data_IF_787389831501
#
_entry.id   IF_787389831501
#
_cell.length_a   1.000
_cell.length_b   1.000
_cell.length_c   1.000
_cell.angle_alpha   90.00
_cell.angle_beta   90.00
_cell.angle_gamma   90.00
#
_symmetry.space_group_name_H-M   'P 1'
#
loop_
_entity.id
_entity.type
_entity.pdbx_description
1 polymer ?
#
# COMPACT_ATOMS: atom_id res chain seq x y z
N UNK A 1 28.47 -2.86 -12.91
CA UNK A 1 26.56 -2.83 -12.46
C UNK A 1 26.38 -1.18 -12.59
N UNK A 2 26.03 -0.58 -13.29
CA UNK A 2 25.26 0.78 -13.81
C UNK A 2 24.33 0.92 -12.60
N UNK A 3 25.13 1.75 -11.57
CA UNK A 3 24.34 2.16 -10.36
C UNK A 3 22.75 2.62 -11.10
N UNK A 4 23.06 3.88 -12.00
CA UNK A 4 21.96 4.41 -12.56
C UNK A 4 20.53 3.37 -12.86
N UNK A 5 21.12 2.16 -13.37
CA UNK A 5 20.47 1.01 -14.21
C UNK A 5 19.70 0.78 -12.68
N UNK A 6 20.38 0.06 -11.54
CA UNK A 6 19.75 -0.62 -10.27
C UNK A 6 18.77 0.75 -9.90
N UNK A 7 18.71 2.11 -9.94
CA UNK A 7 18.30 3.16 -9.37
C UNK A 7 17.13 3.26 -10.13
N UNK A 8 17.12 3.29 -11.27
CA UNK A 8 15.80 2.87 -12.07
C UNK A 8 14.88 1.98 -11.92
N UNK A 9 15.38 0.81 -12.06
CA UNK A 9 14.88 -0.20 -11.19
C UNK A 9 13.75 -0.07 -10.27
N UNK A 10 14.69 -0.05 -9.05
CA UNK A 10 14.37 0.75 -7.61
C UNK A 10 12.92 1.49 -8.11
N UNK A 11 13.31 2.65 -8.36
CA UNK A 11 12.20 3.24 -8.79
C UNK A 11 11.11 3.21 -9.02
N UNK A 12 11.12 2.23 -10.17
CA UNK A 12 10.09 1.82 -11.11
C UNK A 12 9.31 0.69 -10.08
N UNK A 13 10.52 -0.19 -9.79
CA UNK A 13 9.43 -1.29 -8.60
C UNK A 13 8.63 -0.37 -7.34
N UNK A 14 9.33 0.30 -7.05
CA UNK A 14 8.12 1.53 -5.90
C UNK A 14 7.35 1.62 -6.73
N UNK A 15 7.35 2.02 -7.65
CA UNK A 15 5.58 3.10 -8.03
C UNK A 15 4.84 1.75 -8.55
N UNK A 16 5.32 0.52 -9.24
CA UNK A 16 4.73 -0.62 -9.09
C UNK A 16 3.82 -1.14 -7.71
N UNK A 17 4.55 -1.08 -6.99
CA UNK A 17 4.75 -1.94 -5.96
C UNK A 17 3.12 -0.41 -4.85
N UNK A 18 3.86 0.88 -4.98
CA UNK A 18 2.47 1.99 -4.64
C UNK A 18 1.18 1.51 -5.21
N UNK A 19 1.30 2.00 -6.36
CA UNK A 19 -0.06 1.40 -7.31
C UNK A 19 -0.61 0.23 -6.96
N UNK A 20 0.42 -0.65 -6.89
CA UNK A 20 -0.32 -2.52 -6.27
C UNK A 20 -1.50 -1.94 -4.94
N UNK A 21 -0.72 -1.73 -4.18
CA UNK A 21 -0.94 -1.13 -2.36
C UNK A 21 -2.56 -0.69 -3.04
N UNK A 22 -2.57 0.63 -3.62
CA UNK A 22 -3.65 1.30 -3.87
C UNK A 22 -4.80 0.52 -4.50
N UNK A 23 -4.72 0.00 -5.66
CA UNK A 23 -5.73 -1.35 -6.26
C UNK A 23 -5.84 -2.02 -5.23
N UNK A 24 -4.84 -2.89 -4.65
CA UNK A 24 -5.91 -4.11 -3.18
C UNK A 24 -6.57 -3.28 -2.08
N UNK A 25 -5.97 -1.75 -1.74
CA UNK A 25 -6.79 -0.97 -0.62
C UNK A 25 -8.54 -0.94 -1.17
N UNK A 26 -7.94 -0.17 -2.51
CA UNK A 26 -9.85 -0.66 -3.21
C UNK A 26 -10.39 -1.98 -3.15
N UNK A 27 -9.65 -2.90 -3.58
CA UNK A 27 -10.24 -4.10 -3.73
C UNK A 27 -10.81 -4.83 -1.85
N UNK A 28 -10.65 -4.27 -1.14
CA UNK A 28 -10.33 -4.06 0.18
C UNK A 28 -11.66 -3.41 0.55
N UNK A 29 -11.59 -2.49 0.25
CA UNK A 29 -13.04 -1.69 0.54
C UNK A 29 -14.53 -2.05 -0.43
N UNK A 30 -14.07 -2.35 -1.29
CA UNK A 30 -14.80 -3.08 -2.42
C UNK A 30 -15.67 -3.95 -1.47
N UNK A 31 -14.46 -5.08 -1.01
CA UNK A 31 -15.28 -6.09 -0.53
C UNK A 31 -15.90 -6.36 0.81
N UNK A 32 -15.30 -5.01 1.86
CA UNK A 32 -15.71 -4.62 3.35
C UNK A 32 -17.40 -4.01 2.87
N UNK A 33 -17.32 -3.33 1.46
CA UNK A 33 -18.49 -2.46 1.24
C UNK A 33 -20.07 -3.94 0.86
N UNK A 34 -19.31 -4.81 0.30
CA UNK A 34 -20.04 -5.47 -0.43
C UNK A 34 -20.67 -6.65 0.58
N UNK A 35 -19.83 -7.28 1.18
CA UNK A 35 -20.03 -8.44 2.68
C UNK A 35 -20.06 -7.80 4.06
N UNK A 36 -19.46 -6.79 4.35
CA UNK A 36 -19.44 -6.33 5.41
C UNK A 36 -20.18 -4.84 5.86
N UNK A 37 -21.15 -4.26 5.21
CA UNK A 37 -21.77 -3.21 4.99
C UNK A 37 -21.47 -2.82 6.47
N UNK A 38 -22.07 -2.84 7.30
CA UNK A 38 -21.92 -2.70 9.22
C UNK A 38 -20.51 -2.04 9.07
N UNK A 39 -19.67 -2.73 9.15
CA UNK A 39 -18.24 -1.80 9.15
C UNK A 39 -17.69 -0.81 8.25
N UNK A 40 -18.13 -1.38 6.80
CA UNK A 40 -17.66 -0.19 5.97
C UNK A 40 -18.62 0.99 6.24
N UNK A 41 -19.62 1.03 6.76
CA UNK A 41 -20.74 2.19 7.36
C UNK A 41 -20.03 2.67 8.55
N UNK A 42 -19.25 2.28 9.30
CA UNK A 42 -18.75 2.74 10.56
C UNK A 42 -17.67 2.91 10.29
N UNK A 43 -16.41 2.67 9.04
CA UNK A 43 -15.33 3.72 8.34
C UNK A 43 -15.39 5.00 7.97
N UNK A 44 -17.31 5.21 8.04
CA UNK A 44 -17.48 6.34 7.03
C UNK A 44 -17.64 6.26 5.93
N UNK A 45 -17.68 5.22 5.48
CA UNK A 45 -17.55 5.13 3.52
C UNK A 45 -16.90 5.33 3.15
N UNK A 46 -15.11 5.46 3.38
CA UNK A 46 -13.96 5.50 2.48
C UNK A 46 -14.21 5.87 1.54
N UNK A 47 -13.73 6.06 0.50
CA UNK A 47 -13.56 6.45 -1.27
C UNK A 47 -12.73 6.82 -1.29
N UNK A 48 -11.61 6.42 -2.54
CA UNK A 48 -10.60 6.49 -2.81
C UNK A 48 -11.01 7.85 -3.81
N UNK A 49 -10.65 9.40 -3.20
CA UNK A 49 -10.30 10.59 -4.11
C UNK A 49 -9.43 10.39 -4.47
N UNK A 50 -9.18 10.65 -5.58
CA UNK A 50 -7.83 11.71 -6.47
C UNK A 50 -7.08 12.84 -5.92
N UNK A 51 -8.11 13.51 -5.10
CA UNK A 51 -7.83 14.95 -4.43
C UNK A 51 -7.31 14.19 -3.21
N UNK A 52 -6.17 14.53 -3.50
CA UNK A 52 -5.20 14.07 -2.24
C UNK A 52 -5.13 14.70 -0.74
N UNK A 53 -5.99 13.84 0.22
CA UNK A 53 -6.41 14.41 1.32
C UNK A 53 -7.85 13.49 2.30
N UNK A 54 -8.89 12.76 1.26
CA UNK A 54 -9.53 12.08 2.44
C UNK A 54 -9.13 11.68 3.69
N UNK A 55 -9.37 12.41 4.59
CA UNK A 55 -9.00 11.82 5.97
C UNK A 55 -9.73 10.79 6.14
N UNK A 56 -11.15 10.36 5.52
CA UNK A 56 -11.48 8.68 5.86
C UNK A 56 -10.99 7.90 5.29
N UNK A 57 -10.73 8.30 3.71
CA UNK A 57 -9.18 6.94 3.16
C UNK A 57 -8.04 7.25 4.17
N UNK A 58 -7.36 8.16 4.30
CA UNK A 58 -6.43 7.71 5.17
C UNK A 58 -6.12 6.94 6.66
N UNK A 59 -7.47 7.41 7.18
CA UNK A 59 -8.27 6.79 8.66
C UNK A 59 -8.44 5.08 7.98
N UNK A 60 -8.62 5.06 7.02
CA UNK A 60 -9.35 3.17 6.53
C UNK A 60 -7.75 3.02 6.58
N UNK A 61 -7.31 3.09 5.92
CA UNK A 61 -5.75 2.83 5.52
C UNK A 61 -4.70 2.01 7.22
N UNK A 62 -5.13 3.29 7.99
CA UNK A 62 -4.28 2.83 8.97
C UNK A 62 -5.26 2.10 9.74
N UNK A 63 -6.50 1.51 9.76
CA UNK A 63 -7.20 0.49 10.47
C UNK A 63 -7.32 -0.82 9.58
N UNK A 64 -6.95 -0.59 7.93
CA UNK A 64 -6.23 -2.29 7.43
C UNK A 64 -5.47 -2.39 7.75
N UNK A 65 -4.07 -1.30 7.95
CA UNK A 65 -2.99 -1.84 8.74
C UNK A 65 -2.70 -2.52 9.85
N UNK A 66 -3.92 -1.70 10.70
CA UNK A 66 -3.72 -2.06 12.20
C UNK A 66 -4.92 -3.76 12.29
N UNK A 67 -5.13 -3.89 11.24
CA UNK A 67 -6.08 -5.37 10.96
C UNK A 67 -7.40 -5.36 12.07
N UNK A 68 -7.80 -4.78 12.04
CA UNK A 68 -8.98 -4.03 12.82
C UNK A 68 -10.09 -4.53 11.69
N UNK A 69 -10.25 -5.72 11.28
CA UNK A 69 -11.26 -6.66 10.98
C UNK A 69 -11.05 -7.98 10.77
N UNK A 70 -9.75 -8.57 11.05
CA UNK A 70 -9.46 -9.89 11.54
C UNK A 70 -10.31 -10.55 12.00
N UNK A 71 -11.63 -10.00 13.28
CA UNK A 71 -12.54 -10.58 13.48
C UNK A 71 -13.27 -11.12 12.79
N UNK A 72 -13.64 -10.60 11.56
CA UNK A 72 -14.60 -11.10 10.60
C UNK A 72 -14.74 -12.16 10.41
N UNK A 73 -13.18 -12.71 10.22
CA UNK A 73 -12.84 -14.40 9.51
C UNK A 73 -12.76 -14.45 9.10
N UNK A 74 -12.95 -13.45 7.35
CA UNK A 74 -13.09 -13.18 6.14
C UNK A 74 -11.69 -13.77 5.54
N UNK A 75 -12.13 -14.91 4.58
CA UNK A 75 -10.42 -15.74 4.00
C UNK A 75 -10.03 -14.50 2.89
N UNK A 76 -10.89 -13.82 2.14
CA UNK A 76 -10.89 -12.83 1.02
C UNK A 76 -10.43 -11.80 1.90
N UNK A 77 -10.80 -11.18 2.67
CA UNK A 77 -10.39 -9.77 3.49
C UNK A 77 -8.49 -10.26 3.68
N UNK A 78 -8.44 -11.74 4.48
CA UNK A 78 -7.06 -12.37 5.09
C UNK A 78 -6.17 -12.05 3.55
N UNK A 79 -6.59 -12.55 2.40
CA UNK A 79 -5.68 -12.93 1.13
C UNK A 79 -5.26 -11.16 0.86
N UNK A 80 -6.17 -9.96 0.38
CA UNK A 80 -6.33 -8.97 0.71
C UNK A 80 -5.22 -8.51 1.67
N UNK A 81 -5.23 -8.47 2.48
CA UNK A 81 -4.52 -8.01 4.15
C UNK A 81 -2.89 -8.43 3.27
N UNK A 82 -3.03 -9.74 2.96
CA UNK A 82 -1.49 -10.00 3.05
C UNK A 82 -1.15 -9.55 1.38
N UNK A 83 -1.73 -9.54 0.70
CA UNK A 83 -1.61 -8.26 -0.86
C UNK A 83 -0.80 -7.06 -0.58
N UNK A 84 -1.80 -6.67 0.46
CA UNK A 84 -1.70 -5.22 0.62
C UNK A 84 -0.38 -5.28 1.23
N UNK A 85 0.40 -6.16 2.46
CA UNK A 85 1.45 -6.52 3.54
C UNK A 85 2.81 -6.18 2.29
N UNK A 86 2.31 -7.63 1.22
CA UNK A 86 3.51 -7.68 0.44
C UNK A 86 3.54 -6.46 -0.34
N UNK A 87 2.51 -5.54 -1.18
CA UNK A 87 3.51 -4.71 -1.85
C UNK A 87 3.89 -3.41 -0.99
N UNK A 88 3.85 -3.45 0.30
CA UNK A 88 4.22 -2.59 1.27
C UNK A 88 6.15 -2.72 1.54
N UNK A 89 6.25 -3.75 1.63
CA UNK A 89 7.33 -4.55 1.68
C UNK A 89 8.15 -4.51 0.44
N UNK A 90 7.71 -4.27 -0.42
CA UNK A 90 8.24 -4.10 -2.00
C UNK A 90 8.83 -2.68 -1.89
N UNK A 91 8.00 -2.19 -1.73
CA UNK A 91 8.17 -0.55 -1.58
C UNK A 91 9.04 -0.05 -0.94
N UNK A 92 9.11 -0.42 0.48
CA UNK A 92 10.11 0.03 1.57
C UNK A 92 11.20 -0.66 1.03
N UNK A 93 11.44 -2.01 0.72
CA UNK A 93 12.84 -2.28 0.09
C UNK A 93 13.26 -1.62 -1.49
N UNK A 94 12.76 -1.51 -1.91
CA UNK A 94 13.10 -0.62 -3.65
C UNK A 94 13.11 0.45 -2.72
N UNK A 95 12.57 1.33 -2.32
CA UNK A 95 12.81 2.90 -1.16
C UNK A 95 14.14 2.53 -1.10
N UNK A 96 14.28 2.11 0.24
CA UNK A 96 15.90 1.79 0.53
C UNK A 96 17.19 1.73 0.09
N UNK A 97 16.68 0.38 -1.48
CA UNK A 97 18.10 0.26 -2.27
C UNK A 97 17.94 1.61 -3.30
N UNK A 98 17.06 2.64 -3.50
CA UNK A 98 17.23 3.20 -4.30
C UNK A 98 18.28 4.76 -3.00
N UNK A 99 17.83 5.06 -2.13
CA UNK A 99 18.91 5.48 -1.03
C UNK A 99 19.80 5.30 -1.34
N UNK A 100 19.89 4.37 -0.92
CA UNK A 100 21.48 3.38 -1.07
C UNK A 100 22.31 3.60 -2.29
N UNK A 101 21.89 3.60 -3.28
CA UNK A 101 22.45 3.95 -4.65
C UNK A 101 22.30 5.45 -4.54
N UNK A 102 22.15 6.03 -4.05
CA UNK A 102 22.00 7.67 -4.63
C UNK A 102 23.47 8.01 -2.91
N UNK A 103 23.38 7.67 -1.91
CA UNK A 103 24.19 7.70 -0.86
C UNK A 103 25.67 7.28 -1.09
N UNK A 104 25.74 6.13 -2.42
CA UNK A 104 27.12 5.57 -2.82
C UNK A 104 27.97 6.54 -3.90
N UNK A 105 26.70 6.99 -4.98
CA UNK A 105 27.04 8.45 -5.73
C UNK A 105 27.68 9.46 -5.28
N UNK A 106 27.20 9.94 -4.20
CA UNK A 106 27.48 10.82 -3.47
C UNK A 106 28.66 10.87 -2.83
N UNK A 107 28.88 9.51 -2.17
CA UNK A 107 30.31 9.61 -1.82
C UNK A 107 31.34 9.30 -2.63
N UNK A 108 31.04 8.82 -4.18
CA UNK A 108 31.73 9.26 -5.21
C UNK A 108 32.13 10.32 -6.05
N UNK A 109 31.51 11.30 -5.80
CA UNK A 109 30.97 12.44 -6.50
C UNK A 109 32.20 13.85 -5.33
#
# INVERSE_FOLDING_TARGET
MNLNLVFVTATLLFFIAVVKQLLEINAFLKHLRDHHPSRYEAMGRPKWNIQFGDQRFREAIKAIRKRQFEELNDPELTRIYKAIKKADYVAIVSAAVAIGVTLIEVMKS
#
